data_IF_102316476610
#
_entry.id   IF_102316476610
#
_cell.length_a   1.000
_cell.length_b   1.000
_cell.length_c   1.000
_cell.angle_alpha   90.00
_cell.angle_beta   90.00
_cell.angle_gamma   90.00
#
_symmetry.space_group_name_H-M   'P 1'
#
loop_
_entity.id
_entity.type
_entity.pdbx_description
1 polymer ?
#
# COMPACT_ATOMS: atom_id res chain seq x y z
N UNK A 1 26.49 49.90 -8.10
CA UNK A 1 25.49 49.78 -8.93
C UNK A 1 24.51 49.93 -9.52
N UNK A 2 23.89 49.28 -8.51
CA UNK A 2 21.99 49.75 -8.68
C UNK A 2 21.41 50.80 -8.73
N UNK A 3 21.93 51.69 -6.75
CA UNK A 3 21.73 53.36 -6.97
C UNK A 3 22.62 53.84 -7.68
N UNK A 4 23.86 54.17 -8.41
CA UNK A 4 24.34 54.36 -9.10
C UNK A 4 23.78 54.68 -10.52
N UNK A 5 23.12 53.86 -10.71
CA UNK A 5 22.23 53.33 -12.43
C UNK A 5 20.72 54.22 -11.86
N UNK A 6 20.11 54.30 -10.96
CA UNK A 6 19.13 54.32 -11.11
C UNK A 6 17.65 53.96 -11.23
N UNK A 7 18.16 52.70 -11.19
CA UNK A 7 17.29 51.05 -11.55
C UNK A 7 16.70 50.70 -9.85
N UNK A 8 15.65 50.67 -10.25
CA UNK A 8 14.67 49.99 -9.24
C UNK A 8 14.29 48.36 -9.15
N UNK A 9 14.72 47.47 -8.03
CA UNK A 9 14.69 46.25 -7.85
C UNK A 9 13.44 45.61 -8.82
N UNK A 10 12.51 46.47 -8.88
CA UNK A 10 11.09 46.24 -9.25
C UNK A 10 10.96 45.73 -11.22
N UNK A 11 12.46 46.35 -12.09
CA UNK A 11 12.57 46.54 -13.16
C UNK A 11 12.86 45.07 -13.74
N UNK A 12 13.75 44.56 -12.71
CA UNK A 12 14.39 43.43 -12.98
C UNK A 12 12.91 42.06 -13.08
N UNK A 13 12.54 42.26 -12.06
CA UNK A 13 11.05 41.74 -11.62
C UNK A 13 10.03 41.82 -12.93
N UNK A 14 10.13 42.66 -13.47
CA UNK A 14 9.38 42.91 -14.23
C UNK A 14 9.88 42.75 -15.89
N UNK A 15 10.85 42.80 -16.36
CA UNK A 15 12.42 42.27 -16.97
C UNK A 15 12.27 40.57 -17.38
N UNK A 16 11.86 40.45 -16.50
CA UNK A 16 11.93 38.49 -16.02
C UNK A 16 10.49 38.48 -16.45
N UNK A 17 9.07 38.90 -15.60
CA UNK A 17 8.13 38.77 -16.03
C UNK A 17 7.74 38.76 -17.37
N UNK A 18 8.25 39.41 -18.34
CA UNK A 18 8.07 40.14 -19.31
C UNK A 18 8.34 39.43 -20.66
N UNK A 19 9.58 38.83 -20.44
CA UNK A 19 10.18 38.04 -21.52
C UNK A 19 11.02 36.92 -21.79
N UNK A 20 10.21 35.98 -20.21
CA UNK A 20 10.30 34.71 -20.12
C UNK A 20 8.51 34.45 -20.33
N UNK A 21 7.77 35.02 -21.59
CA UNK A 21 6.62 34.37 -21.51
C UNK A 21 6.52 32.97 -22.91
N UNK A 22 5.69 31.92 -21.99
CA UNK A 22 5.44 30.80 -22.88
C UNK A 22 4.26 31.73 -24.09
N UNK A 23 4.38 31.98 -25.03
CA UNK A 23 3.18 31.99 -26.06
C UNK A 23 3.25 31.51 -27.25
N UNK A 24 2.14 31.09 -27.08
CA UNK A 24 1.11 30.05 -28.46
C UNK A 24 1.34 31.42 -29.35
N UNK A 25 2.29 30.83 -30.17
CA UNK A 25 2.79 31.26 -32.30
C UNK A 25 1.05 31.24 -33.16
N UNK A 26 0.24 30.27 -32.85
CA UNK A 26 -0.61 29.78 -33.28
C UNK A 26 -0.16 28.89 -34.58
N UNK A 27 -1.23 29.10 -36.00
CA UNK A 27 -0.79 28.08 -36.97
C UNK A 27 -1.15 28.65 -38.21
N UNK A 28 -0.14 29.09 -38.87
CA UNK A 28 -0.62 29.25 -40.71
C UNK A 28 -0.78 28.25 -41.29
N UNK A 29 -2.10 28.06 -42.22
CA UNK A 29 -2.21 27.73 -43.56
C UNK A 29 -1.17 28.11 -44.62
N UNK A 30 -0.59 27.80 -45.62
CA UNK A 30 0.38 27.48 -46.28
C UNK A 30 -0.24 26.52 -47.66
N UNK A 31 -0.82 26.67 -48.16
CA UNK A 31 -1.80 25.94 -49.10
C UNK A 31 -2.65 25.31 -48.65
N UNK A 32 -2.22 23.58 -48.86
CA UNK A 32 -3.08 22.70 -48.03
C UNK A 32 -2.27 22.22 -47.11
N UNK A 33 -1.48 22.77 -46.75
CA UNK A 33 -0.93 22.58 -45.33
C UNK A 33 -1.21 23.78 -44.08
N UNK A 34 -1.50 22.86 -42.96
CA UNK A 34 -0.69 23.55 -41.47
C UNK A 34 0.33 23.88 -40.57
N UNK A 35 0.76 25.02 -40.54
CA UNK A 35 1.71 24.64 -40.08
C UNK A 35 1.86 25.22 -38.80
N UNK A 36 2.11 25.26 -37.56
CA UNK A 36 1.84 25.02 -36.32
C UNK A 36 3.39 26.09 -36.11
N UNK A 37 3.20 26.83 -35.49
CA UNK A 37 4.62 28.46 -35.29
C UNK A 37 4.74 27.86 -33.85
N UNK A 38 5.80 27.55 -32.94
CA UNK A 38 5.78 27.55 -31.92
C UNK A 38 7.02 28.82 -31.53
N UNK A 39 6.74 29.44 -31.18
CA UNK A 39 7.78 30.67 -30.19
C UNK A 39 8.87 30.57 -29.77
N UNK A 40 9.87 30.69 -29.87
CA UNK A 40 11.54 29.90 -28.48
C UNK A 40 11.39 31.35 -27.93
N UNK A 41 10.34 31.21 -26.40
CA UNK A 41 10.68 32.10 -25.59
C UNK A 41 11.25 31.96 -24.76
N UNK A 42 11.40 30.68 -24.16
CA UNK A 42 11.89 29.99 -22.64
C UNK A 42 13.14 30.05 -22.66
N UNK A 43 13.64 30.74 -21.07
CA UNK A 43 15.19 30.78 -20.98
C UNK A 43 15.42 29.31 -20.18
N UNK A 44 16.44 28.83 -21.40
CA UNK A 44 17.44 27.23 -21.29
C UNK A 44 18.01 27.30 -20.31
N UNK A 45 18.66 28.58 -20.05
CA UNK A 45 20.20 28.37 -19.54
C UNK A 45 20.50 30.00 -18.55
N UNK A 46 21.56 29.54 -17.96
CA UNK A 46 22.19 30.69 -16.98
C UNK A 46 22.68 32.48 -17.71
N UNK A 47 23.33 32.17 -18.68
CA UNK A 47 23.41 32.67 -19.79
C UNK A 47 22.50 33.15 -20.61
N UNK A 48 21.55 32.68 -21.31
CA UNK A 48 20.29 33.06 -21.65
C UNK A 48 19.96 34.10 -20.67
N UNK A 49 19.06 34.01 -19.09
CA UNK A 49 18.90 34.69 -18.11
C UNK A 49 19.68 36.46 -18.34
N UNK A 50 21.18 35.99 -18.26
CA UNK A 50 22.12 36.82 -18.34
C UNK A 50 22.19 38.08 -19.51
N UNK A 51 21.67 37.61 -20.90
CA UNK A 51 21.76 38.20 -21.74
C UNK A 51 20.32 38.81 -22.09
N UNK A 52 19.14 39.02 -21.18
CA UNK A 52 18.12 40.08 -21.34
C UNK A 52 18.14 41.37 -21.16
N UNK A 53 17.63 41.87 -22.20
CA UNK A 53 17.86 43.63 -21.84
C UNK A 53 17.05 43.87 -21.02
N UNK A 54 17.26 45.13 -19.97
CA UNK A 54 16.58 45.57 -19.13
C UNK A 54 15.23 46.38 -19.51
N UNK A 55 13.81 46.43 -19.48
CA UNK A 55 13.39 47.39 -19.93
C UNK A 55 13.24 48.81 -18.74
N UNK A 56 12.93 49.78 -19.91
CA UNK A 56 13.38 51.20 -18.75
C UNK A 56 11.73 51.62 -18.57
N UNK A 57 11.51 52.27 -17.83
CA UNK A 57 9.99 52.49 -17.28
C UNK A 57 9.01 52.99 -18.03
N UNK A 58 9.88 53.57 -19.14
CA UNK A 58 8.86 53.63 -20.07
C UNK A 58 8.11 51.68 -21.29
N UNK A 59 8.76 51.48 -20.95
CA UNK A 59 8.78 49.42 -21.19
C UNK A 59 9.61 49.58 -22.58
N UNK A 60 10.97 50.60 -22.96
CA UNK A 60 11.44 50.50 -24.57
C UNK A 60 12.47 49.78 -23.78
N UNK A 61 13.44 48.81 -24.63
CA UNK A 61 14.74 47.83 -24.15
C UNK A 61 15.17 48.72 -24.03
N UNK A 62 16.32 48.66 -22.70
CA UNK A 62 17.82 49.20 -22.58
C UNK A 62 18.65 48.53 -23.42
N UNK A 63 19.73 49.19 -23.76
CA UNK A 63 21.34 48.67 -24.14
C UNK A 63 22.23 47.85 -22.86
N UNK A 64 21.64 48.25 -21.58
CA UNK A 64 21.78 47.06 -21.01
C UNK A 64 21.17 45.72 -20.62
N UNK A 65 22.29 44.78 -20.38
CA UNK A 65 21.96 43.35 -20.04
C UNK A 65 21.57 43.37 -18.56
N UNK A 66 21.17 42.42 -18.09
CA UNK A 66 21.03 41.76 -16.98
C UNK A 66 22.38 40.91 -15.96
N UNK A 67 23.16 40.89 -17.11
CA UNK A 67 24.98 40.44 -16.43
C UNK A 67 25.79 41.54 -16.26
N UNK A 68 25.08 42.77 -17.06
CA UNK A 68 26.15 44.20 -16.51
C UNK A 68 25.85 44.48 -15.06
N UNK A 69 24.71 44.15 -14.62
CA UNK A 69 23.98 44.61 -13.28
C UNK A 69 24.13 44.01 -12.35
N UNK A 70 24.01 42.66 -12.76
CA UNK A 70 23.51 41.38 -11.64
C UNK A 70 24.68 40.29 -11.93
N UNK A 71 25.04 39.42 -10.97
CA UNK A 71 25.78 38.16 -11.00
C UNK A 71 24.64 36.90 -10.94
N UNK A 72 24.70 36.12 -12.25
CA UNK A 72 23.54 35.33 -12.30
C UNK A 72 24.11 34.24 -12.19
N UNK A 73 23.83 33.09 -11.23
CA UNK A 73 24.08 31.38 -10.98
C UNK A 73 23.32 31.09 -10.42
N UNK A 74 23.53 29.54 -11.05
CA UNK A 74 22.97 28.96 -10.43
C UNK A 74 23.27 28.13 -9.47
N UNK A 75 22.24 28.23 -8.65
CA UNK A 75 22.82 27.68 -6.83
C UNK A 75 21.51 27.08 -6.12
N UNK A 76 21.63 26.54 -5.08
CA UNK A 76 20.60 25.72 -4.26
C UNK A 76 19.89 27.21 -3.51
N UNK A 77 18.50 26.36 -3.35
CA UNK A 77 17.68 27.46 -2.20
C UNK A 77 18.64 27.22 -0.78
N UNK A 78 18.61 29.17 -0.64
CA UNK A 78 19.28 29.30 1.00
C UNK A 78 18.46 30.74 1.61
N UNK A 79 17.79 30.47 2.42
CA UNK A 79 17.54 28.90 3.39
C UNK A 79 17.03 28.08 3.06
N UNK A 80 17.52 26.77 3.29
CA UNK A 80 17.11 25.24 2.47
C UNK A 80 15.47 24.98 3.25
N UNK A 81 14.46 24.83 2.40
CA UNK A 81 13.05 24.88 2.83
C UNK A 81 13.01 23.38 4.03
N UNK A 82 13.54 22.22 3.48
CA UNK A 82 13.59 20.94 3.91
C UNK A 82 15.15 20.26 3.83
N UNK A 83 15.64 19.98 4.91
CA UNK A 83 16.62 19.00 5.09
C UNK A 83 16.29 17.87 5.61
N UNK A 84 17.49 16.66 4.80
CA UNK A 84 16.67 15.47 5.38
C UNK A 84 18.56 14.86 5.77
N UNK A 85 18.47 14.03 6.73
CA UNK A 85 19.33 13.23 7.09
C UNK A 85 19.44 11.95 6.95
N UNK A 86 20.23 11.00 6.77
CA UNK A 86 19.86 9.60 7.30
C UNK A 86 21.12 9.64 7.72
N UNK A 87 21.11 8.60 8.93
CA UNK A 87 21.74 8.33 9.77
C UNK A 87 23.45 9.34 9.87
N UNK A 88 23.01 10.41 10.20
CA UNK A 88 23.78 11.45 10.42
C UNK A 88 24.68 12.07 8.73
N UNK A 89 24.36 11.62 7.68
CA UNK A 89 24.58 12.39 6.68
C UNK A 89 23.26 12.64 5.56
N UNK A 90 23.83 13.98 5.12
CA UNK A 90 22.75 14.41 4.06
C UNK A 90 22.20 13.47 3.24
N UNK A 91 20.76 13.57 2.97
CA UNK A 91 20.46 12.39 2.29
C UNK A 91 18.73 13.13 1.72
N UNK A 92 18.68 12.17 0.89
CA UNK A 92 17.29 12.83 -0.18
C UNK A 92 16.22 11.63 0.17
N UNK A 93 15.40 11.65 0.19
CA UNK A 93 13.90 11.32 0.89
C UNK A 93 13.36 10.99 -0.84
N UNK A 94 13.10 9.82 -1.25
CA UNK A 94 11.87 9.15 -2.09
C UNK A 94 11.18 8.36 -1.67
N UNK A 95 10.16 8.50 -1.54
CA UNK A 95 8.98 8.08 -1.43
C UNK A 95 8.12 7.38 -2.00
N UNK A 96 7.94 6.12 -2.59
CA UNK A 96 6.96 5.36 -3.44
C UNK A 96 6.01 4.34 -3.17
N UNK A 97 4.71 4.98 -3.32
CA UNK A 97 3.55 4.68 -3.36
C UNK A 97 3.48 3.23 -4.28
N UNK A 98 2.03 2.36 -3.86
CA UNK A 98 1.42 1.62 -4.66
C UNK A 98 0.77 2.12 -5.81
N UNK A 99 0.39 1.92 -6.20
CA UNK A 99 -1.30 2.66 -7.37
C UNK A 99 -2.39 1.79 -6.48
N UNK A 100 -3.23 2.41 -6.80
CA UNK A 100 -4.64 2.15 -5.86
C UNK A 100 -4.78 0.77 -6.72
N UNK A 101 -5.75 0.02 -5.42
CA UNK A 101 -5.43 -1.77 -5.80
C UNK A 101 -4.36 -1.89 -6.13
N UNK A 102 -3.30 -1.74 -5.83
CA UNK A 102 -2.00 -2.59 -6.60
C UNK A 102 -1.28 -3.19 -5.55
N UNK A 103 -0.63 -4.53 -5.77
CA UNK A 103 -0.26 -5.44 -4.83
C UNK A 103 1.16 -4.78 -4.18
N UNK A 104 1.36 -4.51 -2.70
CA UNK A 104 2.61 -3.95 -2.53
C UNK A 104 3.69 -4.74 -2.60
N UNK A 105 3.50 -5.94 -2.62
CA UNK A 105 4.76 -7.24 -2.12
C UNK A 105 5.04 -7.04 -4.07
N UNK A 106 4.26 -7.27 -4.83
CA UNK A 106 4.81 -7.04 -6.05
C UNK A 106 5.53 -5.99 -6.68
N UNK A 107 4.85 -4.47 -5.83
CA UNK A 107 5.57 -3.62 -6.47
C UNK A 107 6.99 -3.37 -5.69
N UNK A 108 7.15 -4.40 -4.61
CA UNK A 108 8.16 -4.33 -3.86
C UNK A 108 9.58 -5.32 -4.25
N UNK A 109 9.33 -6.62 -4.84
CA UNK A 109 9.90 -7.38 -5.24
C UNK A 109 10.65 -6.44 -7.34
N UNK A 110 9.72 -5.21 -7.67
CA UNK A 110 9.83 -4.49 -8.43
C UNK A 110 10.55 -3.83 -8.71
N UNK A 111 10.71 -2.76 -8.05
CA UNK A 111 11.36 -2.10 -6.44
C UNK A 111 12.63 -2.56 -6.40
N UNK A 112 12.99 -3.77 -5.70
CA UNK A 112 14.56 -4.66 -5.11
C UNK A 112 15.10 -4.68 -6.51
N UNK A 113 14.22 -5.25 -7.68
CA UNK A 113 15.19 -5.54 -8.97
C UNK A 113 15.39 -4.56 -9.55
N UNK A 114 14.68 -3.02 -9.85
CA UNK A 114 14.90 -2.16 -10.43
C UNK A 114 16.04 -1.18 -9.83
N UNK A 115 16.41 -1.02 -8.39
CA UNK A 115 17.48 -0.32 -7.21
C UNK A 115 18.49 -1.92 -7.92
N UNK A 116 18.44 -3.03 -7.99
CA UNK A 116 19.64 -3.98 -8.33
C UNK A 116 19.91 -3.21 -9.91
N UNK A 117 19.23 -2.98 -10.79
CA UNK A 117 19.92 -2.88 -12.13
C UNK A 117 19.91 -1.48 -11.76
N UNK A 118 19.81 -0.40 -11.40
CA UNK A 118 20.02 0.70 -10.73
C UNK A 118 21.66 1.13 -10.48
N UNK A 119 21.95 0.02 -9.38
CA UNK A 119 23.22 -0.21 -9.06
C UNK A 119 24.51 0.33 -9.64
N UNK A 120 24.35 -0.22 -11.32
CA UNK A 120 25.58 0.08 -12.07
C UNK A 120 25.56 0.97 -12.11
N UNK A 121 24.54 1.94 -12.30
CA UNK A 121 24.43 3.67 -12.64
C UNK A 121 24.80 4.59 -11.70
N UNK A 122 24.43 4.03 -10.42
CA UNK A 122 25.19 4.63 -9.10
C UNK A 122 26.13 5.80 -9.33
N UNK A 123 26.21 6.89 -9.35
CA UNK A 123 27.75 7.43 -9.19
C UNK A 123 28.65 7.48 -7.96
N UNK A 124 29.85 7.41 -8.52
CA UNK A 124 30.90 7.36 -6.67
C UNK A 124 30.36 8.47 -5.66
N UNK A 125 30.31 7.73 -5.01
CA UNK A 125 29.76 8.75 -3.59
C UNK A 125 28.31 8.27 -3.53
N UNK A 126 27.59 8.37 -4.07
CA UNK A 126 25.74 7.90 -3.60
C UNK A 126 25.64 6.83 -3.64
N UNK A 127 24.76 6.50 -2.42
CA UNK A 127 24.35 5.08 -1.26
C UNK A 127 22.99 5.20 -1.34
N UNK A 128 22.29 4.29 -2.12
CA UNK A 128 21.47 4.52 -2.14
C UNK A 128 20.66 3.22 -1.42
N UNK A 129 19.90 3.83 -0.04
CA UNK A 129 19.32 2.89 1.36
C UNK A 129 18.03 2.73 1.64
N UNK A 130 17.12 1.87 1.57
CA UNK A 130 15.84 1.32 1.91
C UNK A 130 15.65 1.88 3.66
N UNK A 131 14.87 2.68 3.84
CA UNK A 131 14.42 3.31 4.87
C UNK A 131 13.50 2.16 5.77
N UNK A 132 12.13 2.58 4.91
CA UNK A 132 11.06 1.33 4.87
C UNK A 132 10.40 0.73 3.96
N UNK A 133 10.66 -0.63 4.21
CA UNK A 133 9.69 -1.81 2.95
C UNK A 133 8.75 -2.56 3.48
N UNK A 134 7.47 -1.46 3.41
CA UNK A 134 6.35 -2.48 3.42
C UNK A 134 5.90 -3.79 3.03
N UNK A 135 7.15 -4.01 1.74
CA UNK A 135 6.48 -5.55 1.50
C UNK A 135 7.13 -6.54 2.10
N UNK A 136 8.13 -6.18 2.64
CA UNK A 136 8.91 -7.19 3.37
C UNK A 136 7.91 -7.27 5.05
N UNK A 137 7.55 -6.15 5.66
CA UNK A 137 6.86 -6.74 6.60
C UNK A 137 5.80 -7.34 6.49
N UNK A 138 4.93 -7.43 5.15
CA UNK A 138 3.97 -8.13 4.76
C UNK A 138 4.13 -9.68 4.11
N UNK A 139 5.04 -10.05 3.49
CA UNK A 139 5.81 -11.50 3.11
C UNK A 139 6.31 -11.95 4.62
N UNK A 140 6.88 -11.42 5.38
CA UNK A 140 7.21 -11.96 6.89
C UNK A 140 6.07 -12.62 7.45
N UNK A 141 4.76 -11.24 7.39
CA UNK A 141 3.56 -11.44 8.00
C UNK A 141 3.09 -12.86 7.90
N UNK A 142 2.89 -13.11 6.56
CA UNK A 142 1.99 -14.10 5.46
C UNK A 142 3.23 -15.58 6.18
N UNK A 143 4.05 -15.39 5.93
CA UNK A 143 4.85 -17.12 6.59
C UNK A 143 4.62 -16.66 7.00
N UNK A 144 5.07 -16.37 8.62
CA UNK A 144 4.80 -16.03 9.95
C UNK A 144 3.24 -16.64 10.28
N UNK A 145 2.56 -16.43 9.55
CA UNK A 145 0.98 -16.87 9.80
C UNK A 145 0.93 -18.52 9.22
N UNK A 146 1.45 -18.59 8.23
CA UNK A 146 1.42 -19.52 7.64
C UNK A 146 2.50 -20.72 8.53
N UNK A 147 3.40 -20.71 9.08
CA UNK A 147 3.95 -21.46 9.76
C UNK A 147 3.16 -21.36 11.32
N UNK A 148 2.70 -20.33 11.87
CA UNK A 148 1.50 -20.63 13.09
C UNK A 148 0.29 -20.79 12.85
N UNK A 149 -0.04 -21.69 11.99
CA UNK A 149 -1.64 -21.91 11.45
C UNK A 149 -1.20 -23.18 11.29
N UNK A 150 0.50 -23.80 10.98
CA UNK A 150 0.44 -25.41 10.69
C UNK A 150 0.49 -25.84 12.32
N UNK A 151 1.92 -24.90 13.08
CA UNK A 151 1.88 -25.48 14.08
C UNK A 151 0.30 -25.25 15.10
N UNK A 152 -0.65 -24.41 14.70
CA UNK A 152 -1.36 -24.42 15.82
C UNK A 152 -2.82 -25.75 15.33
N UNK A 153 -2.47 -26.03 14.17
CA UNK A 153 -3.42 -27.52 13.59
C UNK A 153 -2.59 -28.34 14.04
N UNK A 154 -1.37 -28.65 14.07
CA UNK A 154 -0.90 -29.56 14.42
C UNK A 154 -1.03 -30.01 15.90
N UNK A 155 -0.54 -28.94 16.87
CA UNK A 155 -0.96 -29.20 18.42
C UNK A 155 -2.50 -29.45 18.20
N UNK A 156 -3.16 -29.04 18.13
CA UNK A 156 -5.23 -29.41 17.96
C UNK A 156 -5.20 -30.62 17.51
N UNK A 157 -4.44 -31.33 16.49
CA UNK A 157 -4.79 -32.43 16.00
C UNK A 157 -4.21 -33.42 17.04
N UNK A 158 -2.73 -33.05 17.72
CA UNK A 158 -2.12 -33.89 18.61
C UNK A 158 -2.94 -33.98 19.61
N UNK A 159 -3.62 -33.53 20.56
CA UNK A 159 -3.99 -33.23 21.62
C UNK A 159 -5.32 -33.99 21.31
N UNK A 160 -6.41 -33.78 20.32
CA UNK A 160 -7.44 -34.50 19.83
C UNK A 160 -7.06 -36.06 19.72
N UNK A 161 -5.97 -36.36 19.25
CA UNK A 161 -5.79 -37.94 18.75
C UNK A 161 -4.99 -38.62 20.19
N UNK A 162 -4.64 -37.72 21.32
CA UNK A 162 -4.58 -38.12 22.42
C UNK A 162 -6.03 -38.36 23.56
N UNK A 163 -6.48 -37.36 22.73
CA UNK A 163 -8.01 -37.67 23.89
C UNK A 163 -9.04 -38.44 23.11
N UNK A 164 -9.37 -38.53 22.27
CA UNK A 164 -10.06 -39.41 21.20
C UNK A 164 -9.88 -40.13 20.49
N UNK A 165 -8.50 -40.27 20.13
CA UNK A 165 -8.32 -41.18 19.36
C UNK A 165 -7.43 -40.98 18.02
N UNK A 166 -6.85 -41.48 17.48
CA UNK A 166 -6.45 -41.03 16.19
C UNK A 166 -7.00 -40.63 14.85
N UNK A 167 -8.34 -41.94 14.66
CA UNK A 167 -9.21 -41.34 13.63
C UNK A 167 -9.80 -40.16 13.83
N UNK A 168 -10.54 -39.74 15.07
CA UNK A 168 -11.34 -38.77 15.33
C UNK A 168 -10.21 -37.55 14.99
N UNK A 169 -9.39 -37.14 15.63
CA UNK A 169 -8.15 -36.26 15.07
C UNK A 169 -7.97 -35.64 14.02
N UNK A 170 -7.26 -36.89 12.95
CA UNK A 170 -7.47 -36.79 11.54
C UNK A 170 -8.54 -35.90 10.96
N UNK A 171 -9.51 -36.55 10.96
CA UNK A 171 -11.06 -36.32 10.83
C UNK A 171 -11.24 -34.98 11.02
N UNK A 172 -10.99 -34.27 12.22
CA UNK A 172 -11.19 -32.68 12.47
C UNK A 172 -10.09 -32.03 11.90
N UNK A 173 -8.73 -32.84 11.60
CA UNK A 173 -8.02 -31.65 11.07
C UNK A 173 -8.01 -31.54 9.83
N UNK A 174 -8.73 -32.76 8.88
CA UNK A 174 -8.83 -32.23 7.99
C UNK A 174 -10.28 -31.28 7.33
N UNK A 175 -11.13 -31.33 8.43
CA UNK A 175 -12.53 -30.26 8.10
C UNK A 175 -11.89 -29.14 8.03
N UNK A 176 -11.05 -28.90 9.62
CA UNK A 176 -10.18 -27.37 9.92
C UNK A 176 -9.41 -26.85 8.58
N UNK A 177 -8.85 -27.80 8.03
CA UNK A 177 -8.21 -27.45 6.91
C UNK A 177 -8.77 -27.04 5.44
N UNK A 178 -9.77 -27.70 4.99
CA UNK A 178 -10.89 -27.45 4.21
C UNK A 178 -11.73 -26.32 4.82
N UNK A 179 -12.07 -25.91 5.77
CA UNK A 179 -12.84 -24.50 6.07
C UNK A 179 -11.78 -23.20 5.78
N UNK A 180 -10.50 -23.63 5.98
CA UNK A 180 -9.43 -22.36 5.82
C UNK A 180 -9.75 -22.19 4.55
N UNK A 181 -9.13 -23.59 3.69
CA UNK A 181 -9.00 -23.58 2.10
C UNK A 181 -10.26 -22.81 1.98
N UNK A 182 -11.53 -23.14 2.19
CA UNK A 182 -12.84 -22.75 1.53
C UNK A 182 -12.93 -21.38 1.77
N UNK A 183 -12.30 -20.68 3.13
CA UNK A 183 -12.50 -19.07 3.33
C UNK A 183 -11.50 -18.46 2.34
N UNK A 184 -10.16 -18.97 1.92
CA UNK A 184 -9.64 -18.46 1.00
C UNK A 184 -10.02 -18.46 -0.53
N UNK A 185 -10.90 -19.48 -0.78
CA UNK A 185 -11.25 -19.42 -2.27
C UNK A 185 -12.17 -18.21 -2.19
N UNK A 186 -13.34 -18.26 -1.13
CA UNK A 186 -14.53 -17.40 -0.88
C UNK A 186 -13.90 -15.89 -0.53
N UNK A 187 -12.75 -15.97 -0.01
CA UNK A 187 -12.07 -14.65 -0.40
C UNK A 187 -12.26 -13.63 -1.44
N UNK A 188 -11.77 -14.82 -2.42
CA UNK A 188 -11.22 -14.26 -3.80
C UNK A 188 -12.48 -13.44 -4.80
N UNK A 189 -13.25 -13.33 -4.73
CA UNK A 189 -14.54 -12.89 -5.72
C UNK A 189 -14.90 -11.72 -4.56
N UNK A 190 -14.59 -11.60 -3.79
CA UNK A 190 -15.23 -10.63 -2.45
C UNK A 190 -14.13 -9.16 -2.74
N UNK A 191 -12.53 -9.74 -3.52
CA UNK A 191 -11.70 -8.83 -3.03
C UNK A 191 -11.08 -8.30 -1.83
N UNK A 192 -11.36 -9.55 -0.69
CA UNK A 192 -10.56 -9.41 0.31
C UNK A 192 -9.22 -9.68 0.12
N UNK A 193 -7.91 -8.89 0.69
CA UNK A 193 -6.66 -9.26 0.54
C UNK A 193 -5.89 -9.66 1.89
N UNK A 194 -5.00 -10.83 1.40
CA UNK A 194 -4.59 -10.93 2.68
C UNK A 194 -3.33 -10.30 3.09
N UNK A 195 -3.97 -9.67 4.20
CA UNK A 195 -2.90 -8.56 5.29
C UNK A 195 -3.14 -8.80 6.56
N UNK A 196 -1.90 -8.58 7.37
CA UNK A 196 -1.99 -8.64 8.74
C UNK A 196 -3.15 -8.89 9.68
N UNK A 197 -4.28 -8.08 9.04
CA UNK A 197 -5.52 -8.11 10.31
C UNK A 197 -6.38 -8.93 9.57
N UNK A 198 -6.26 -9.49 8.17
CA UNK A 198 -6.93 -10.76 7.47
C UNK A 198 -6.72 -11.73 8.03
N UNK A 199 -5.29 -11.89 8.35
CA UNK A 199 -4.45 -13.02 9.10
C UNK A 199 -4.85 -13.48 10.20
N UNK A 200 -4.92 -12.40 10.94
CA UNK A 200 -5.63 -12.58 12.70
C UNK A 200 -6.47 -12.85 12.43
N UNK A 201 -7.59 -12.56 11.38
CA UNK A 201 -8.61 -12.97 12.16
C UNK A 201 -9.42 -13.61 11.84
N UNK A 202 -8.25 -14.62 10.69
CA UNK A 202 -8.33 -16.06 10.26
C UNK A 202 -8.21 -16.83 11.51
N UNK A 203 -7.03 -16.62 12.10
CA UNK A 203 -6.31 -17.23 13.46
C UNK A 203 -7.92 -17.25 14.55
N UNK A 204 -8.44 -16.09 14.83
CA UNK A 204 -9.68 -15.73 15.78
C UNK A 204 -10.91 -17.20 15.26
N UNK A 205 -11.33 -16.30 13.61
CA UNK A 205 -12.43 -17.78 13.24
C UNK A 205 -11.71 -18.98 13.58
N UNK A 206 -10.65 -19.40 13.58
CA UNK A 206 -10.58 -20.73 13.43
C UNK A 206 -10.28 -21.26 14.26
N UNK A 207 -10.39 -20.94 15.78
CA UNK A 207 -10.91 -20.81 16.76
C UNK A 207 -12.04 -21.23 17.16
N UNK A 208 -12.99 -20.50 16.82
CA UNK A 208 -14.79 -20.71 16.68
C UNK A 208 -14.72 -22.01 15.84
N UNK A 209 -14.16 -22.40 14.59
CA UNK A 209 -14.78 -23.24 13.63
C UNK A 209 -13.95 -24.47 14.20
N UNK A 210 -12.80 -24.54 15.22
CA UNK A 210 -12.74 -26.02 16.04
C UNK A 210 -13.67 -26.00 16.87
N UNK A 211 -14.29 -25.42 17.43
CA UNK A 211 -14.91 -25.82 18.42
C UNK A 211 -16.62 -26.12 18.01
N UNK A 212 -16.71 -26.00 16.65
CA UNK A 212 -17.80 -26.28 16.44
C UNK A 212 -17.36 -27.79 16.07
N UNK A 213 -16.81 -27.68 14.90
CA UNK A 213 -16.34 -29.36 14.96
C UNK A 213 -16.01 -30.56 15.64
N UNK A 214 -15.47 -29.90 16.98
CA UNK A 214 -15.57 -30.50 18.23
C UNK A 214 -16.66 -31.22 18.54
N UNK A 215 -17.46 -30.37 19.27
CA UNK A 215 -18.93 -30.43 19.70
C UNK A 215 -20.01 -31.72 18.52
N UNK A 216 -19.95 -31.67 17.45
CA UNK A 216 -20.68 -32.31 16.59
C UNK A 216 -19.87 -33.52 16.71
N UNK A 217 -17.85 -33.79 16.62
CA UNK A 217 -17.49 -35.16 16.46
C UNK A 217 -17.87 -35.88 17.92
N UNK A 218 -17.47 -35.12 18.63
CA UNK A 218 -17.39 -35.88 20.16
C UNK A 218 -18.94 -36.06 20.38
N UNK A 219 -19.70 -35.84 19.84
CA UNK A 219 -21.19 -36.08 20.31
C UNK A 219 -21.94 -37.16 19.91
N UNK A 220 -21.18 -37.31 18.36
CA UNK A 220 -20.92 -38.21 17.61
C UNK A 220 -20.67 -40.03 18.37
N UNK A 221 -19.31 -39.36 18.61
CA UNK A 221 -18.53 -40.52 19.45
C UNK A 221 -19.50 -41.25 20.72
N UNK A 222 -19.82 -40.42 21.73
CA UNK A 222 -20.62 -40.59 22.77
C UNK A 222 -21.58 -41.22 22.04
N UNK A 223 -22.77 -40.45 21.58
CA UNK A 223 -23.94 -41.76 20.73
C UNK A 223 -23.30 -42.90 19.84
N UNK A 224 -22.67 -43.18 19.39
CA UNK A 224 -21.45 -44.31 19.35
C UNK A 224 -21.55 -45.55 20.89
N UNK A 225 -20.72 -44.96 21.70
CA UNK A 225 -20.40 -45.40 22.97
C UNK A 225 -21.82 -46.36 23.83
N UNK A 226 -22.91 -44.98 23.23
CA UNK A 226 -24.26 -45.88 23.94
C UNK A 226 -24.76 -46.73 22.87
N UNK A 227 -24.06 -47.41 22.32
CA UNK A 227 -25.27 -48.37 21.46
C UNK A 227 -25.66 -47.88 20.14
N UNK A 228 -25.74 -46.43 20.32
CA UNK A 228 -26.73 -46.15 18.77
C UNK A 228 -25.80 -46.50 17.64
N UNK A 229 -26.60 -46.31 16.41
CA UNK A 229 -26.29 -47.15 15.01
C UNK A 229 -25.72 -45.40 14.12
N UNK A 230 -24.33 -45.65 13.52
CA UNK A 230 -23.62 -44.70 13.13
C UNK A 230 -24.33 -43.48 12.41
N UNK A 231 -25.66 -43.91 11.22
CA UNK A 231 -25.86 -42.87 10.52
C UNK A 231 -27.34 -42.30 11.93
N UNK A 232 -27.92 -42.60 12.37
CA UNK A 232 -28.49 -42.06 13.41
C UNK A 232 -27.98 -41.15 14.75
N UNK A 233 -26.86 -41.69 15.21
CA UNK A 233 -26.03 -41.12 16.17
C UNK A 233 -25.51 -39.83 15.42
N UNK A 234 -25.44 -39.91 13.99
CA UNK A 234 -24.94 -38.21 13.55
C UNK A 234 -25.77 -37.66 13.28
N UNK A 235 -27.48 -38.35 12.44
CA UNK A 235 -28.10 -37.22 12.34
C UNK A 235 -29.03 -36.63 13.69
N UNK A 236 -29.21 -37.84 14.87
CA UNK A 236 -29.12 -37.02 15.73
C UNK A 236 -28.38 -35.70 16.83
N UNK A 237 -27.42 -36.22 16.70
CA UNK A 237 -26.31 -34.84 17.47
C UNK A 237 -26.26 -33.48 16.21
N UNK A 238 -26.31 -33.98 14.88
CA UNK A 238 -27.10 -32.53 14.06
C UNK A 238 -27.89 -31.66 14.47
N UNK A 239 -29.25 -32.75 14.45
CA UNK A 239 -30.65 -32.15 15.00
C UNK A 239 -30.13 -31.54 16.14
N UNK A 240 -29.78 -31.64 17.43
CA UNK A 240 -29.76 -31.21 18.46
C UNK A 240 -28.57 -29.99 18.49
N UNK A 241 -27.85 -29.87 17.75
CA UNK A 241 -26.40 -29.22 17.88
C UNK A 241 -26.70 -27.98 16.92
N UNK A 242 -27.90 -28.43 15.50
CA UNK A 242 -27.85 -27.19 15.09
C UNK A 242 -28.52 -25.78 15.42
N UNK A 243 -29.14 -25.60 16.45
CA UNK A 243 -29.68 -24.36 16.66
C UNK A 243 -28.59 -23.27 17.74
N UNK A 244 -28.04 -24.33 18.69
CA UNK A 244 -26.80 -23.62 19.29
C UNK A 244 -25.82 -23.43 18.52
N UNK A 245 -25.20 -24.01 17.38
CA UNK A 245 -23.68 -23.53 16.68
C UNK A 245 -24.36 -22.75 16.04
N UNK A 246 -25.57 -23.09 15.31
CA UNK A 246 -25.96 -21.49 14.23
C UNK A 246 -25.87 -20.04 14.97
N UNK A 247 -26.72 -20.38 16.49
CA UNK A 247 -26.78 -18.84 17.42
C UNK A 247 -25.46 -18.69 17.52
N UNK A 248 -24.61 -19.22 18.21
CA UNK A 248 -23.28 -18.84 18.82
C UNK A 248 -22.60 -18.15 17.57
N UNK A 249 -22.76 -18.68 15.99
CA UNK A 249 -22.07 -18.45 14.96
C UNK A 249 -22.40 -16.63 14.52
N UNK A 250 -23.87 -16.61 14.54
CA UNK A 250 -24.60 -15.43 14.92
C UNK A 250 -24.02 -14.34 15.50
N UNK A 251 -23.81 -14.90 16.91
CA UNK A 251 -23.51 -13.87 17.81
C UNK A 251 -22.25 -13.13 17.68
N UNK A 252 -21.09 -14.24 17.80
CA UNK A 252 -19.95 -13.80 16.98
C UNK A 252 -20.02 -12.78 15.35
N UNK A 253 -20.68 -13.47 14.37
CA UNK A 253 -20.87 -12.19 13.48
C UNK A 253 -21.40 -10.95 14.19
N UNK A 254 -22.46 -10.53 14.87
CA UNK A 254 -22.89 -9.69 15.33
C UNK A 254 -22.06 -8.25 16.48
N UNK A 255 -20.93 -9.41 16.89
CA UNK A 255 -20.12 -8.85 18.10
C UNK A 255 -18.84 -7.92 16.74
N UNK A 256 -18.52 -9.26 15.81
CA UNK A 256 -17.51 -8.27 15.02
C UNK A 256 -18.03 -7.47 13.62
N UNK A 257 -19.47 -7.12 13.15
CA UNK A 257 -20.36 -6.55 12.58
C UNK A 257 -20.11 -5.14 12.87
N UNK A 258 -20.45 -4.92 14.66
CA UNK A 258 -20.58 -3.77 15.43
C UNK A 258 -19.33 -2.53 15.38
N UNK A 259 -18.24 -3.52 15.21
CA UNK A 259 -16.87 -3.04 14.73
C UNK A 259 -16.20 -2.87 13.13
N UNK A 260 -16.84 -3.62 12.60
CA UNK A 260 -16.27 -3.53 11.28
C UNK A 260 -17.14 -2.94 10.39
N UNK A 261 -18.61 -2.04 11.04
CA UNK A 261 -19.29 -1.23 10.52
C UNK A 261 -19.27 -0.01 10.70
N UNK A 262 -18.39 0.21 11.60
CA UNK A 262 -17.79 1.60 12.35
C UNK A 262 -17.31 2.16 10.77
N UNK A 263 -17.62 3.29 10.76
CA UNK A 263 -16.83 4.57 10.27
C UNK A 263 -15.46 5.68 10.30
N UNK A 264 -15.28 5.29 11.50
CA UNK A 264 -14.05 5.47 11.96
C UNK A 264 -13.07 4.69 11.22
N UNK A 265 -11.65 5.27 11.06
CA UNK A 265 -10.45 4.89 10.86
C UNK A 265 -10.38 3.26 11.30
N UNK A 266 -10.51 3.16 12.87
CA UNK A 266 -10.76 1.57 13.47
C UNK A 266 -11.84 0.97 12.65
N UNK A 267 -12.51 1.27 11.97
CA UNK A 267 -13.63 0.45 11.47
C UNK A 267 -13.40 0.17 9.82
N UNK A 268 -12.40 0.92 9.16
CA UNK A 268 -11.66 0.61 8.04
C UNK A 268 -10.99 -0.28 8.37
N UNK A 269 -9.83 -0.26 8.89
CA UNK A 269 -9.04 -1.53 9.54
C UNK A 269 -9.62 -2.84 9.94
N UNK A 270 -10.43 -2.79 10.74
CA UNK A 270 -11.32 -3.94 10.82
C UNK A 270 -12.40 -4.61 10.28
N UNK A 271 -12.68 -3.81 9.23
CA UNK A 271 -13.22 -4.44 7.94
C UNK A 271 -13.13 -5.41 7.57
N UNK A 272 -11.71 -5.65 7.06
CA UNK A 272 -11.31 -7.20 6.33
C UNK A 272 -11.76 -8.02 7.66
N UNK A 273 -11.19 -7.91 8.76
CA UNK A 273 -11.86 -9.06 10.22
C UNK A 273 -12.97 -9.17 10.56
N UNK A 274 -14.41 -8.67 10.14
CA UNK A 274 -16.05 -8.68 10.14
C UNK A 274 -15.79 -9.66 8.91
N UNK A 275 -15.27 -9.38 7.53
CA UNK A 275 -15.53 -9.89 6.33
C UNK A 275 -14.68 -11.46 6.59
N UNK A 276 -13.79 -11.27 7.06
CA UNK A 276 -13.46 -12.99 7.00
C UNK A 276 -14.36 -13.92 7.85
N UNK A 277 -14.74 -13.37 9.31
CA UNK A 277 -15.44 -13.94 9.91
C UNK A 277 -17.21 -14.03 9.54
N UNK A 278 -17.28 -13.64 8.94
CA UNK A 278 -18.29 -13.91 8.28
C UNK A 278 -18.77 -14.80 6.91
N UNK A 279 -17.64 -14.93 6.23
CA UNK A 279 -17.03 -15.80 5.54
C UNK A 279 -16.21 -17.55 6.27
N UNK A 280 -15.54 -17.19 7.02
CA UNK A 280 -15.27 -18.48 7.89
C UNK A 280 -16.44 -18.96 8.60
#
# INVERSE_FOLDING_TARGET
KFSQLGLHPDVIANTLAGQNLVGSGGSVQVGSQYIRIQPTGELKSVEEIGELLLLQQDGSPSKLRLKDIAKIKRGYVDPPGTIMHYNGHPAIGLGISTVQGGNVVVMGDAIKERMRQLQSQTPIGMEIKAIAHQADAVTVAISSFVISLAEALAIVIGILMIAMGFRSGVLIGVILLLTVLGTFVAMLPKGIMLERISLGALIIALGMLVDNAIVVVEGILINLQKGMERVQAASQIVAQTIWPLFGATIVAILAFAAIGLSQDSTGEYCRSLFMVILIS
#
